data_IF_352008269629
#
_entry.id   IF_352008269629
#
_cell.length_a   1.000
_cell.length_b   1.000
_cell.length_c   1.000
_cell.angle_alpha   90.00
_cell.angle_beta   90.00
_cell.angle_gamma   90.00
#
_symmetry.space_group_name_H-M   'P 1'
#
loop_
_entity.id
_entity.type
_entity.pdbx_description
1 polymer ?
#
# COMPACT_ATOMS: atom_id res chain seq x y z
N UNK A 1 -12.29 -13.79 -17.86
CA UNK A 1 -13.05 -12.58 -18.39
C UNK A 1 -12.68 -11.63 -18.16
N UNK A 2 -12.54 -10.64 -18.79
CA UNK A 2 -11.91 -8.69 -18.37
C UNK A 2 -13.06 -8.40 -17.57
N UNK A 3 -13.02 -8.00 -16.05
CA UNK A 3 -13.26 -7.31 -15.39
C UNK A 3 -12.57 -5.64 -15.03
N UNK A 4 -13.82 -4.82 -15.08
CA UNK A 4 -13.08 -3.22 -14.23
C UNK A 4 -13.29 -3.43 -13.07
N UNK A 5 -12.29 -3.63 -11.93
CA UNK A 5 -12.20 -3.55 -10.91
C UNK A 5 -12.59 -2.03 -9.93
N UNK A 6 -13.52 -1.59 -9.62
CA UNK A 6 -14.41 -0.75 -9.09
C UNK A 6 -13.06 -0.42 -7.85
N UNK A 7 -12.60 1.15 -7.64
CA UNK A 7 -12.30 1.25 -6.37
C UNK A 7 -13.49 1.14 -5.10
N UNK A 8 -14.68 0.89 -5.32
CA UNK A 8 -16.12 0.90 -4.72
C UNK A 8 -15.84 -0.29 -4.55
N UNK A 9 -15.42 -1.41 -5.22
CA UNK A 9 -16.03 -2.86 -4.87
C UNK A 9 -15.45 -3.13 -3.94
N UNK A 10 -16.35 -3.80 -2.94
CA UNK A 10 -15.82 -4.02 -1.49
C UNK A 10 -15.78 -5.34 -1.24
N UNK A 11 -15.80 -6.53 -1.86
CA UNK A 11 -15.42 -7.85 -2.52
C UNK A 11 -13.72 -8.07 -2.19
N UNK A 12 -12.76 -6.88 -2.79
CA UNK A 12 -11.57 -6.85 -3.57
C UNK A 12 -10.72 -6.00 -2.78
N UNK A 13 -9.47 -5.85 -2.26
CA UNK A 13 -8.57 -4.99 -1.55
C UNK A 13 -7.65 -5.19 -2.29
N UNK A 14 -6.89 -4.15 -3.24
CA UNK A 14 -5.50 -4.00 -3.29
C UNK A 14 -4.57 -4.33 -1.98
N UNK A 15 -3.50 -4.65 -2.53
CA UNK A 15 -2.15 -5.03 -1.37
C UNK A 15 -1.70 -4.39 -1.01
N UNK A 16 -1.49 -2.89 -0.99
CA UNK A 16 -0.98 -1.82 -0.16
C UNK A 16 -2.16 -1.39 0.74
N UNK A 17 -3.23 -1.51 0.62
CA UNK A 17 -4.35 -0.93 1.19
C UNK A 17 -4.62 -1.90 2.31
N UNK A 18 -4.30 -3.41 2.20
CA UNK A 18 -4.65 -4.44 2.97
C UNK A 18 -3.50 -4.48 3.74
N UNK A 19 -2.24 -3.99 3.32
CA UNK A 19 -0.94 -4.60 4.21
C UNK A 19 -0.98 -3.10 5.45
N UNK A 20 -1.99 -1.46 4.80
CA UNK A 20 -1.53 -0.43 5.66
C UNK A 20 -2.85 -0.97 6.81
N UNK A 21 -3.86 -1.86 6.47
CA UNK A 21 -5.35 -2.13 7.30
C UNK A 21 -4.14 -3.07 8.63
N UNK A 22 -3.47 -4.04 7.85
CA UNK A 22 -2.71 -5.02 8.86
C UNK A 22 -1.94 -4.46 10.28
N UNK A 23 -1.27 -3.05 9.11
CA UNK A 23 -0.25 -2.63 9.77
C UNK A 23 -0.76 -1.87 10.69
N UNK A 24 -2.04 -1.22 10.92
CA UNK A 24 -2.59 -0.79 12.03
C UNK A 24 -3.44 -1.50 13.32
N UNK A 25 -3.45 -2.73 12.26
CA UNK A 25 -3.66 -3.70 13.77
C UNK A 25 -2.52 -3.87 14.44
N UNK A 26 -1.06 -4.46 14.12
CA UNK A 26 0.30 -4.68 14.37
C UNK A 26 0.61 -3.42 14.87
N UNK A 27 1.04 -3.42 16.42
CA UNK A 27 1.76 -2.18 16.71
C UNK A 27 2.95 -2.18 16.47
N UNK A 28 4.03 -3.17 16.40
CA UNK A 28 5.22 -3.13 15.48
C UNK A 28 5.39 -3.71 14.04
N UNK A 29 4.35 -3.76 13.44
CA UNK A 29 4.69 -3.56 11.77
C UNK A 29 4.32 -2.74 11.10
N UNK A 30 5.36 -2.42 9.86
CA UNK A 30 5.31 -1.69 9.06
C UNK A 30 4.14 -1.71 7.97
N UNK A 31 3.64 -0.89 7.22
CA UNK A 31 3.04 -1.32 6.07
C UNK A 31 3.83 -2.15 5.08
N UNK A 32 5.02 -1.20 4.80
CA UNK A 32 5.80 -2.56 4.20
C UNK A 32 6.16 -3.69 4.52
N UNK A 33 6.51 -4.27 5.65
CA UNK A 33 6.81 -5.21 6.16
C UNK A 33 5.26 -6.03 5.88
N UNK A 34 4.05 -5.58 6.28
CA UNK A 34 3.04 -5.95 5.59
C UNK A 34 2.74 -6.66 4.39
N UNK A 35 3.32 -5.82 3.69
CA UNK A 35 3.33 -5.58 2.11
C UNK A 35 4.51 -6.78 1.72
N UNK A 36 5.54 -6.97 2.13
CA UNK A 36 6.48 -8.10 2.00
C UNK A 36 5.94 -9.43 2.46
N UNK A 37 5.22 -9.65 3.69
CA UNK A 37 4.26 -10.57 4.15
C UNK A 37 3.17 -11.06 2.92
N UNK A 38 2.64 -10.44 2.37
CA UNK A 38 1.90 -10.43 1.22
C UNK A 38 2.17 -10.96 -0.27
N UNK A 39 3.48 -10.19 -0.39
CA UNK A 39 4.07 -10.75 -1.16
C UNK A 39 5.01 -11.93 -1.73
N UNK A 40 5.26 -12.03 -0.65
CA UNK A 40 5.79 -13.91 0.09
C UNK A 40 4.77 -14.40 0.20
N UNK A 41 3.99 -14.38 0.49
CA UNK A 41 2.18 -15.59 0.27
C UNK A 41 1.84 -15.53 -1.28
N UNK A 42 1.74 -14.55 -1.89
CA UNK A 42 1.21 -14.46 -3.34
C UNK A 42 2.77 -15.12 -4.51
N UNK A 43 3.74 -15.58 -4.07
CA UNK A 43 4.90 -15.99 -4.77
C UNK A 43 5.10 -17.42 -4.16
N UNK A 44 4.71 -18.05 -2.73
CA UNK A 44 4.34 -19.32 -2.26
C UNK A 44 3.16 -20.03 -2.57
N UNK A 45 1.75 -19.43 -3.47
CA UNK A 45 1.23 -19.48 -4.59
C UNK A 45 -0.41 -20.06 -3.24
N UNK A 46 -0.14 -19.25 -1.86
CA UNK A 46 -1.36 -19.15 -0.80
C UNK A 46 -2.46 -18.44 -1.62
N UNK A 47 -2.36 -17.76 -2.40
CA UNK A 47 -3.72 -16.91 -3.41
C UNK A 47 -3.51 -17.44 -4.35
N UNK A 48 -3.78 -19.16 -4.94
CA UNK A 48 -4.32 -19.10 -6.00
C UNK A 48 -5.04 -19.99 -5.91
N UNK A 49 -6.00 -20.31 -6.91
CA UNK A 49 -7.24 -20.96 -6.65
C UNK A 49 -6.81 -22.32 -6.67
N UNK A 50 -8.33 -22.75 -5.89
CA UNK A 50 -8.02 -24.54 -5.87
C UNK A 50 -7.70 -25.34 -6.81
N UNK A 51 -7.12 -26.27 -6.93
CA UNK A 51 -6.23 -27.14 -8.27
C UNK A 51 -7.70 -28.14 -8.81
N UNK A 52 -7.77 -28.54 -9.70
CA UNK A 52 -8.13 -29.01 -10.99
C UNK A 52 -8.04 -30.58 -10.76
N UNK A 53 -7.36 -30.88 -9.55
CA UNK A 53 -6.48 -32.35 -9.73
C UNK A 53 -6.56 -33.21 -8.70
N UNK A 54 -7.17 -32.25 -7.46
CA UNK A 54 -7.30 -33.00 -5.95
C UNK A 54 -8.70 -34.26 -6.27
N UNK A 55 -8.53 -35.42 -6.04
CA UNK A 55 -9.30 -36.84 -6.38
C UNK A 55 -10.70 -36.67 -5.40
N UNK A 56 -11.16 -35.89 -4.74
CA UNK A 56 -11.77 -35.52 -4.10
C UNK A 56 -13.11 -35.11 -4.43
N UNK A 57 -14.82 -35.14 -4.62
CA UNK A 57 -15.96 -34.62 -5.23
C UNK A 57 -16.07 -32.88 -4.95
N UNK A 58 -15.05 -32.03 -5.22
CA UNK A 58 -14.91 -30.58 -5.13
C UNK A 58 -15.71 -29.94 -6.11
N UNK A 59 -16.84 -29.16 -5.66
CA UNK A 59 -17.27 -28.46 -7.00
C UNK A 59 -16.69 -27.52 -7.72
N UNK A 60 -16.43 -28.21 -9.18
CA UNK A 60 -15.82 -27.25 -10.38
C UNK A 60 -16.22 -25.99 -10.16
N UNK A 61 -17.64 -25.18 -9.83
CA UNK A 61 -18.38 -24.32 -9.78
C UNK A 61 -17.17 -23.17 -8.90
N UNK A 62 -16.24 -23.51 -8.08
CA UNK A 62 -15.21 -23.16 -7.40
C UNK A 62 -14.36 -22.09 -8.17
N UNK A 63 -14.05 -22.50 -9.48
CA UNK A 63 -13.30 -22.07 -10.06
C UNK A 63 -13.53 -20.97 -11.11
N UNK A 64 -14.87 -21.45 -11.14
CA UNK A 64 -15.99 -19.97 -11.88
C UNK A 64 -15.93 -19.19 -10.65
N UNK A 65 -16.22 -18.75 -9.32
CA UNK A 65 -16.43 -17.64 -8.45
C UNK A 65 -15.03 -16.79 -8.51
N UNK A 66 -15.15 -15.59 -9.14
CA UNK A 66 -14.45 -15.15 -9.15
C UNK A 66 -13.56 -14.23 -7.40
N UNK A 67 -14.40 -14.40 -6.63
CA UNK A 67 -13.73 -14.32 -5.50
C UNK A 67 -12.34 -15.80 -4.87
N UNK A 68 -12.39 -16.36 -5.32
CA UNK A 68 -10.87 -17.37 -5.64
C UNK A 68 -10.15 -16.90 -6.47
N UNK A 69 -9.84 -15.97 -6.86
CA UNK A 69 -8.48 -15.52 -7.94
C UNK A 69 -8.23 -13.97 -7.24
N UNK A 70 -6.70 -14.09 -7.39
CA UNK A 70 -6.20 -13.11 -7.57
C UNK A 70 -5.99 -12.15 -9.25
N UNK A 71 -6.45 -10.48 -8.61
CA UNK A 71 -6.51 -10.09 -9.94
C UNK A 71 -5.32 -8.87 -10.00
N UNK A 72 -4.46 -9.55 -11.27
CA UNK A 72 -2.99 -9.44 -11.74
C UNK A 72 -3.87 -8.12 -12.40
N UNK A 73 -2.96 -7.03 -12.69
CA UNK A 73 -2.87 -5.73 -13.01
C UNK A 73 -2.11 -6.26 -14.70
N UNK A 74 -2.88 -6.32 -15.87
CA UNK A 74 -2.30 -6.34 -17.17
C UNK A 74 -2.72 -5.28 -18.18
N UNK A 75 -1.18 -4.40 -18.78
CA UNK A 75 -1.38 -3.09 -19.89
C UNK A 75 -2.32 -4.01 -20.78
N UNK A 76 -2.76 -3.39 -21.06
CA UNK A 76 -4.38 -4.00 -22.06
C UNK A 76 -3.47 -4.05 -23.42
N UNK A 77 -4.02 -5.65 -24.04
CA UNK A 77 -3.32 -5.60 -25.52
C UNK A 77 -3.31 -4.51 -26.36
N UNK A 78 -2.37 -4.24 -27.17
CA UNK A 78 -2.65 -3.02 -28.30
C UNK A 78 -3.79 -3.65 -29.03
N UNK A 79 -3.84 -4.68 -29.65
CA UNK A 79 -4.88 -5.56 -30.29
C UNK A 79 -7.09 -5.07 -30.02
N UNK A 80 -6.53 -4.69 -28.22
CA UNK A 80 -7.82 -4.46 -27.86
C UNK A 80 -8.04 -2.92 -27.23
N UNK A 81 -7.02 -2.01 -28.27
CA UNK A 81 -7.17 -0.29 -28.09
C UNK A 81 -7.71 -0.18 -28.97
N UNK A 82 -8.55 0.81 -28.48
CA UNK A 82 -8.65 1.97 -29.64
C UNK A 82 -7.54 3.22 -30.29
N UNK A 83 -7.64 3.43 -31.67
CA UNK A 83 -6.02 3.69 -31.98
C UNK A 83 -6.45 5.31 -30.96
N UNK A 84 -7.16 5.77 -30.44
CA UNK A 84 -7.32 7.13 -28.95
C UNK A 84 -6.42 6.29 -28.37
N UNK A 85 -7.02 5.29 -27.41
CA UNK A 85 -6.46 4.96 -26.46
C UNK A 85 -4.67 4.32 -26.41
N UNK A 86 -4.05 4.13 -27.70
CA UNK A 86 -2.81 3.25 -28.07
C UNK A 86 -1.97 4.53 -28.04
N UNK A 87 -2.51 6.01 -28.08
CA UNK A 87 -1.91 7.08 -27.84
C UNK A 87 -1.48 7.79 -26.56
N UNK A 88 -2.52 7.14 -25.37
CA UNK A 88 -2.36 7.17 -24.32
C UNK A 88 -0.59 6.58 -23.25
N UNK A 89 -0.28 7.19 -22.83
CA UNK A 89 0.93 7.30 -21.71
C UNK A 89 0.47 7.50 -20.22
N UNK A 90 0.62 6.39 -19.41
CA UNK A 90 0.27 5.18 -19.41
C UNK A 90 -0.88 4.98 -20.44
N UNK A 91 -0.59 3.51 -20.38
CA UNK A 91 -2.05 2.49 -21.85
C UNK A 91 -2.89 2.57 -20.41
N UNK A 92 -3.83 2.36 -20.70
CA UNK A 92 -4.67 1.38 -19.86
C UNK A 92 -4.38 0.17 -19.78
N UNK A 93 -4.77 -0.30 -18.19
CA UNK A 93 -4.38 -1.43 -17.63
C UNK A 93 -6.21 -2.40 -17.39
N UNK A 94 -6.19 -3.59 -17.62
CA UNK A 94 -6.77 -4.62 -17.45
C UNK A 94 -6.46 -5.95 -15.94
N UNK A 95 -7.84 -6.30 -15.96
CA UNK A 95 -7.35 -7.11 -14.59
C UNK A 95 -8.04 -8.60 -14.91
N UNK A 96 -7.04 -9.31 -14.79
CA UNK A 96 -6.84 -10.91 -14.86
C UNK A 96 -7.01 -11.74 -13.54
N UNK A 97 -7.74 -12.61 -13.82
CA UNK A 97 -7.52 -13.55 -12.91
C UNK A 97 -6.12 -14.74 -12.81
N UNK A 98 -5.72 -14.97 -11.67
CA UNK A 98 -4.06 -14.93 -12.07
C UNK A 98 -3.81 -16.42 -10.85
N UNK A 99 -2.92 -16.69 -11.06
CA UNK A 99 -2.37 -17.44 -10.55
C UNK A 99 -0.48 -17.26 -10.00
N UNK A 100 0.50 -17.31 -9.15
CA UNK A 100 1.83 -17.27 -8.93
C UNK A 100 2.51 -17.05 -10.03
N UNK A 101 1.87 -18.49 -10.82
CA UNK A 101 2.45 -18.44 -12.22
C UNK A 101 2.49 -17.56 -13.13
N UNK A 102 0.97 -16.67 -12.89
CA UNK A 102 0.50 -15.39 -14.02
C UNK A 102 1.07 -14.71 -13.50
N UNK A 103 1.76 -14.40 -12.66
CA UNK A 103 2.27 -13.10 -11.85
C UNK A 103 3.55 -13.15 -12.31
N UNK A 104 4.00 -14.22 -12.18
CA UNK A 104 5.71 -14.56 -12.45
C UNK A 104 5.95 -13.73 -13.95
N UNK A 105 4.83 -14.91 -15.00
CA UNK A 105 4.93 -14.40 -16.07
C UNK A 105 4.96 -13.07 -17.04
N UNK A 106 4.14 -12.40 -16.09
CA UNK A 106 3.52 -10.62 -16.36
C UNK A 106 5.07 -9.98 -15.96
N UNK A 107 5.59 -10.22 -14.66
CA UNK A 107 6.51 -9.33 -13.92
C UNK A 107 7.94 -9.42 -14.52
N UNK A 108 8.16 -10.53 -15.68
CA UNK A 108 9.25 -11.13 -15.88
C UNK A 108 8.85 -10.60 -17.27
N UNK A 109 7.91 -10.25 -18.10
CA UNK A 109 7.57 -9.67 -19.61
C UNK A 109 7.54 -8.25 -19.36
N UNK A 110 6.98 -7.54 -17.80
CA UNK A 110 6.97 -5.95 -17.69
C UNK A 110 8.79 -5.94 -17.35
N UNK A 111 9.75 -6.52 -16.85
CA UNK A 111 10.86 -6.48 -16.36
C UNK A 111 10.79 -6.19 -15.32
N UNK A 112 9.84 -6.28 -14.53
CA UNK A 112 9.95 -6.08 -13.00
C UNK A 112 10.26 -7.09 -12.23
N UNK A 113 10.90 -8.12 -12.21
CA UNK A 113 11.76 -8.77 -11.44
C UNK A 113 13.11 -8.23 -10.85
N UNK A 114 13.78 -8.84 -9.92
CA UNK A 114 14.95 -7.96 -8.97
C UNK A 114 15.87 -8.82 -9.79
N UNK A 115 16.96 -8.10 -9.98
CA UNK A 115 18.38 -8.37 -10.81
C UNK A 115 18.75 -8.44 -12.12
N UNK A 116 19.37 -9.24 -12.55
CA UNK A 116 19.61 -9.39 -13.85
C UNK A 116 18.45 -9.46 -14.88
N UNK A 117 18.26 -9.05 -15.75
CA UNK A 117 17.16 -9.79 -16.77
C UNK A 117 17.69 -10.86 -17.38
N UNK A 118 18.82 -10.61 -17.78
CA UNK A 118 19.43 -12.36 -18.26
C UNK A 118 19.28 -13.35 -17.47
N UNK A 119 19.62 -13.64 -16.23
CA UNK A 119 19.91 -14.47 -15.39
C UNK A 119 18.58 -15.09 -15.46
N UNK A 120 17.25 -14.04 -15.39
CA UNK A 120 15.86 -14.47 -15.58
C UNK A 120 15.31 -15.29 -17.48
N UNK A 121 16.48 -14.56 -18.13
CA UNK A 121 16.00 -15.59 -19.05
C UNK A 121 16.51 -16.98 -19.43
N UNK A 122 17.73 -16.80 -18.46
CA UNK A 122 18.62 -18.22 -18.70
C UNK A 122 17.62 -19.03 -17.58
N UNK A 123 17.02 -18.69 -16.28
CA UNK A 123 16.44 -19.35 -15.71
C UNK A 123 15.07 -19.87 -16.36
N UNK A 124 14.62 -19.21 -17.23
CA UNK A 124 13.04 -19.21 -17.81
C UNK A 124 12.89 -19.91 -18.89
N UNK A 125 13.42 -19.21 -20.03
CA UNK A 125 13.62 -19.72 -21.17
C UNK A 125 14.58 -20.80 -21.67
N UNK A 126 15.66 -21.24 -20.83
CA UNK A 126 16.83 -22.10 -21.44
C UNK A 126 16.23 -23.88 -21.11
N UNK A 127 15.24 -24.48 -20.78
CA UNK A 127 14.82 -25.34 -20.55
C UNK A 127 13.93 -26.82 -21.61
N UNK A 128 14.94 -26.58 -22.51
CA UNK A 128 13.60 -27.86 -24.27
C UNK A 128 13.37 -28.76 -22.48
N UNK A 129 11.92 -28.81 -23.09
CA UNK A 129 11.16 -30.07 -22.14
C UNK A 129 11.13 -30.06 -20.86
N UNK A 130 11.35 -30.54 -19.97
CA UNK A 130 10.97 -31.20 -18.37
C UNK A 130 11.72 -30.25 -17.72
N UNK A 131 12.59 -29.73 -18.00
CA UNK A 131 13.58 -28.94 -17.21
C UNK A 131 12.68 -27.04 -17.51
N UNK A 132 11.74 -26.70 -18.27
CA UNK A 132 10.84 -25.70 -18.20
C UNK A 132 10.19 -25.22 -16.78
N UNK A 133 9.60 -26.67 -16.34
CA UNK A 133 8.65 -27.13 -15.33
C UNK A 133 9.80 -26.84 -14.19
N UNK A 134 10.86 -27.13 -14.33
CA UNK A 134 12.03 -27.02 -13.14
C UNK A 134 12.15 -25.50 -12.98
N UNK A 135 12.54 -24.61 -13.80
CA UNK A 135 13.00 -23.47 -13.60
C UNK A 135 11.85 -22.42 -13.57
N UNK A 136 10.82 -22.93 -13.78
CA UNK A 136 9.35 -21.76 -12.97
C UNK A 136 9.67 -22.35 -11.41
N UNK A 137 9.86 -23.49 -10.98
CA UNK A 137 10.03 -23.81 -9.47
C UNK A 137 10.45 -23.24 -8.77
N UNK A 138 11.89 -23.20 -9.91
CA UNK A 138 13.13 -22.56 -8.83
C UNK A 138 13.09 -21.20 -8.79
N UNK A 139 12.40 -20.91 -9.79
CA UNK A 139 12.24 -19.06 -10.17
C UNK A 139 11.01 -18.74 -8.98
N UNK A 140 10.03 -19.33 -8.87
CA UNK A 140 9.21 -19.00 -7.45
C UNK A 140 9.73 -19.19 -6.11
N UNK A 141 10.61 -20.39 -6.12
CA UNK A 141 11.53 -20.84 -5.17
C UNK A 141 12.47 -19.69 -4.47
N UNK A 142 13.27 -19.08 -5.24
CA UNK A 142 13.88 -18.16 -4.65
C UNK A 142 13.24 -16.67 -4.92
N UNK A 143 12.31 -16.41 -5.22
CA UNK A 143 11.49 -15.22 -5.16
C UNK A 143 10.18 -15.49 -4.34
N UNK A 144 9.97 -16.23 -3.47
CA UNK A 144 9.38 -16.33 -2.14
C UNK A 144 10.80 -16.25 -0.67
N UNK A 145 11.72 -16.23 -1.10
CA UNK A 145 13.51 -16.24 -0.20
C UNK A 145 13.41 -14.63 -0.66
N UNK A 146 13.12 -13.69 -1.40
CA UNK A 146 13.53 -12.29 -1.74
C UNK A 146 13.38 -11.43 -1.18
N UNK A 147 13.41 -10.40 0.39
CA UNK A 147 13.24 -9.16 0.65
C UNK A 147 12.69 -8.03 -0.46
N UNK A 148 11.04 -7.25 -0.06
CA UNK A 148 10.98 -6.70 -0.59
C UNK A 148 11.47 -5.34 -1.10
N UNK A 149 12.37 -5.15 -0.72
CA UNK A 149 13.60 -4.08 -0.77
C UNK A 149 14.18 -4.27 -1.96
N UNK A 150 14.51 -5.91 -2.19
CA UNK A 150 15.26 -5.78 -3.53
C UNK A 150 14.65 -5.78 -4.97
N UNK A 151 13.37 -5.11 -5.09
CA UNK A 151 12.35 -5.14 -6.20
C UNK A 151 13.01 -3.59 -6.16
N UNK A 152 12.75 -3.06 -8.01
CA UNK A 152 12.87 -1.92 -7.89
C UNK A 152 11.33 -1.01 -7.55
N UNK A 153 11.54 0.39 -7.44
CA UNK A 153 10.25 1.48 -7.40
C UNK A 153 9.20 0.81 -7.94
N UNK A 154 9.34 0.50 -9.31
CA UNK A 154 8.49 0.15 -10.08
C UNK A 154 7.92 -1.40 -10.01
N UNK A 155 9.14 -2.38 -9.51
CA UNK A 155 8.36 -3.71 -8.79
C UNK A 155 7.84 -3.81 -7.75
N UNK A 156 8.00 -2.83 -6.78
CA UNK A 156 7.32 -2.51 -5.08
C UNK A 156 6.06 -1.89 -5.86
N UNK A 157 5.69 -1.27 -6.49
CA UNK A 157 4.70 -0.29 -6.90
C UNK A 157 3.67 -1.18 -7.42
N UNK A 158 4.20 -2.38 -8.60
CA UNK A 158 3.25 -3.15 -9.29
C UNK A 158 2.64 -4.31 -8.17
N UNK A 159 3.40 -4.50 -7.35
CA UNK A 159 2.82 -5.98 -6.24
C UNK A 159 1.81 -4.93 -5.28
N UNK A 160 1.96 -3.53 -4.85
CA UNK A 160 1.24 -3.04 -4.41
C UNK A 160 -0.27 -2.95 -5.26
N UNK A 161 -0.15 -2.74 -6.41
CA UNK A 161 -1.79 -2.51 -7.12
C UNK A 161 -2.12 -3.86 -7.33
N UNK A 162 -1.62 -5.43 -6.84
CA UNK A 162 -2.79 -6.39 -6.89
C UNK A 162 -3.86 -6.60 -6.32
N UNK A 163 -5.17 -6.72 -6.70
CA UNK A 163 -6.40 -7.05 -5.49
C UNK A 163 -6.57 -8.29 -5.37
N UNK A 164 -6.40 -8.35 -3.79
CA UNK A 164 -6.94 -10.13 -3.85
C UNK A 164 -8.77 -9.70 -3.02
N UNK A 165 -9.02 -10.62 -3.33
CA UNK A 165 -10.63 -11.26 -2.56
C UNK A 165 -10.06 -11.02 -1.05
N UNK A 166 -11.37 -9.99 -0.55
CA UNK A 166 -11.48 -9.87 1.09
C UNK A 166 -11.69 -11.48 1.59
N UNK A 167 -12.46 -12.47 1.37
CA UNK A 167 -12.84 -13.19 1.68
C UNK A 167 -11.89 -14.56 1.89
N UNK A 168 -10.81 -14.28 0.58
CA UNK A 168 -9.72 -15.22 0.49
C UNK A 168 -8.79 -14.72 1.63
N UNK A 169 -8.27 -13.45 1.41
CA UNK A 169 -7.23 -12.70 2.48
C UNK A 169 -7.54 -13.05 3.96
N UNK A 170 -8.88 -13.16 4.03
CA UNK A 170 -9.40 -13.53 5.58
C UNK A 170 -9.08 -14.67 5.87
N UNK A 171 -9.43 -15.77 5.06
CA UNK A 171 -9.13 -17.13 5.02
C UNK A 171 -7.94 -17.45 5.45
N UNK A 172 -6.92 -16.91 4.79
CA UNK A 172 -5.51 -17.12 4.92
C UNK A 172 -4.90 -16.38 6.03
N UNK A 173 -5.43 -15.24 6.86
CA UNK A 173 -5.35 -14.89 7.77
C UNK A 173 -5.40 -15.65 9.01
N UNK A 174 -6.87 -15.82 9.21
CA UNK A 174 -7.56 -16.73 10.26
C UNK A 174 -6.74 -18.38 10.21
N UNK A 175 -6.36 -18.79 9.68
CA UNK A 175 -4.77 -19.40 9.77
C UNK A 175 -3.65 -19.27 10.16
N UNK A 176 -3.13 -18.14 10.06
CA UNK A 176 -2.02 -17.71 10.88
C UNK A 176 -1.99 -17.00 12.17
N UNK A 177 -2.90 -16.32 12.30
CA UNK A 177 -3.07 -15.30 13.90
C UNK A 177 -4.53 -14.99 14.02
N UNK A 178 -4.53 -15.57 15.48
CA UNK A 178 -5.70 -14.43 15.93
C UNK A 178 -6.25 -13.78 15.87
N UNK A 179 -5.16 -12.97 15.81
CA UNK A 179 -5.28 -11.50 15.78
C UNK A 179 -5.93 -10.51 14.98
N UNK A 180 -5.54 -11.23 13.57
CA UNK A 180 -6.77 -10.71 12.25
C UNK A 180 -8.09 -11.15 12.05
N UNK A 181 -8.68 -12.12 13.04
CA UNK A 181 -10.12 -12.56 13.00
C UNK A 181 -11.12 -12.05 12.87
N UNK A 182 -11.94 -11.71 11.37
CA UNK A 182 -12.91 -11.67 11.15
C UNK A 182 -12.40 -9.93 10.85
N UNK A 183 -11.54 -9.53 10.29
CA UNK A 183 -11.23 -8.31 9.62
C UNK A 183 -11.93 -7.70 8.43
N UNK A 184 -12.46 -8.87 7.58
CA UNK A 184 -13.36 -8.52 6.66
C UNK A 184 -14.31 -9.16 6.66
N UNK A 185 -14.95 -10.06 7.80
CA UNK A 185 -16.24 -10.53 7.59
C UNK A 185 -17.44 -9.53 8.54
N UNK A 186 -18.14 -9.08 7.65
CA UNK A 186 -19.50 -8.16 8.32
C UNK A 186 -20.36 -9.08 8.06
N UNK A 187 -20.80 -10.52 8.98
CA UNK A 187 -22.01 -11.01 9.38
C UNK A 187 -22.56 -9.93 10.57
N UNK A 188 -22.82 -8.88 9.98
CA UNK A 188 -23.92 -8.50 10.81
C UNK A 188 -25.36 -7.56 9.70
N UNK A 189 -26.31 -8.57 9.50
CA UNK A 189 -27.75 -8.06 9.39
C UNK A 189 -27.82 -6.91 10.98
N UNK A 190 -28.50 -5.91 10.66
CA UNK A 190 -28.49 -4.81 12.45
C UNK A 190 -27.67 -3.75 12.40
N UNK A 191 -28.05 -2.61 12.06
CA UNK A 191 -27.61 -1.30 12.62
C UNK A 191 -26.36 -0.33 11.81
N UNK A 192 -26.92 0.29 10.80
CA UNK A 192 -26.38 1.28 10.37
C UNK A 192 -25.30 1.95 11.46
N UNK A 193 -24.52 2.07 10.41
CA UNK A 193 -23.06 2.68 10.54
C UNK A 193 -21.91 1.92 9.11
N UNK A 194 -22.64 3.01 8.02
CA UNK A 194 -21.62 3.17 7.11
C UNK A 194 -20.55 2.80 6.92
N UNK A 195 -19.55 2.07 6.55
CA UNK A 195 -18.07 2.17 6.95
C UNK A 195 -17.99 3.37 5.11
N UNK A 196 -17.93 4.64 5.72
CA UNK A 196 -17.51 5.50 4.45
C UNK A 196 -16.11 5.71 3.76
N UNK A 197 -15.75 4.43 4.29
CA UNK A 197 -14.18 4.59 3.75
C UNK A 197 -13.88 3.61 2.33
N UNK A 198 -13.96 4.06 0.82
CA UNK A 198 -13.62 3.37 0.11
C UNK A 198 -11.93 2.95 0.06
N UNK A 199 -12.26 1.69 0.11
CA UNK A 199 -11.06 0.97 1.14
C UNK A 199 -9.93 0.83 -0.11
N UNK A 200 -10.19 0.92 -1.15
CA UNK A 200 -9.14 1.12 -2.71
C UNK A 200 -8.81 2.29 -2.82
N UNK A 201 -9.03 3.87 -2.54
CA UNK A 201 -8.43 5.09 -2.54
C UNK A 201 -7.34 5.58 -1.50
N UNK A 202 -6.57 4.06 -1.65
CA UNK A 202 -5.17 5.30 -1.26
C UNK A 202 -3.79 4.69 -1.92
N UNK A 203 -4.80 5.77 -3.09
CA UNK A 203 -2.66 5.92 -3.73
C UNK A 203 -2.10 6.55 -2.55
N UNK A 204 -0.86 6.43 -2.78
CA UNK A 204 0.56 6.67 -2.12
C UNK A 204 0.12 7.94 -1.07
N UNK A 205 0.06 8.17 0.01
CA UNK A 205 0.22 8.87 1.22
C UNK A 205 1.47 9.52 0.86
N UNK A 206 1.61 10.31 -0.12
CA UNK A 206 1.78 12.04 0.36
C UNK A 206 0.71 12.28 1.78
N UNK A 207 1.91 12.53 2.82
CA UNK A 207 0.37 12.99 4.01
C UNK A 207 -0.72 14.07 3.11
N UNK A 208 -1.69 13.71 2.98
CA UNK A 208 -2.96 14.56 2.75
C UNK A 208 -2.74 15.93 3.57
N UNK A 209 -1.76 16.56 3.19
CA UNK A 209 -2.12 18.30 3.22
C UNK A 209 -3.59 19.08 3.14
N UNK A 210 -4.00 18.69 4.34
CA UNK A 210 -5.26 19.67 4.33
C UNK A 210 -5.13 20.78 3.71
N UNK A 211 -5.89 21.17 2.84
CA UNK A 211 -6.31 22.20 1.59
C UNK A 211 -5.62 23.60 2.94
N UNK A 212 -4.43 23.92 2.42
CA UNK A 212 -4.03 24.76 3.27
C UNK A 212 -2.59 24.78 2.58
N UNK A 213 -2.22 25.67 3.26
CA UNK A 213 -0.79 26.70 2.68
C UNK A 213 0.51 25.09 3.54
N UNK A 214 1.55 25.11 2.69
CA UNK A 214 2.17 23.83 2.88
C UNK A 214 2.98 24.14 4.09
N UNK A 215 2.55 23.29 5.06
CA UNK A 215 3.49 23.28 6.16
C UNK A 215 4.97 23.30 6.31
N UNK A 216 5.85 24.14 6.62
CA UNK A 216 6.85 24.46 6.30
C UNK A 216 7.57 23.62 7.73
N UNK A 217 9.15 22.67 6.59
CA UNK A 217 9.51 21.67 7.00
C UNK A 217 9.81 21.72 8.86
N UNK A 218 10.51 22.77 8.90
CA UNK A 218 10.62 23.21 10.45
C UNK A 218 9.58 23.23 11.46
N UNK A 219 8.14 22.94 11.16
CA UNK A 219 7.31 23.38 12.37
C UNK A 219 6.99 22.45 13.48
N UNK A 220 7.06 21.06 13.05
CA UNK A 220 6.90 19.61 14.17
C UNK A 220 8.47 19.83 15.09
N UNK A 221 9.16 20.64 14.81
CA UNK A 221 10.37 20.62 15.55
C UNK A 221 10.06 21.73 16.57
N UNK A 222 10.01 22.95 15.85
CA UNK A 222 9.42 23.88 16.46
C UNK A 222 8.48 23.98 17.34
N UNK A 223 7.53 23.57 17.10
CA UNK A 223 6.28 22.54 18.43
C UNK A 223 7.08 21.89 19.77
N UNK A 224 7.92 21.20 19.12
CA UNK A 224 8.56 20.33 20.05
C UNK A 224 9.40 21.03 21.15
N UNK A 225 10.35 21.98 20.54
CA UNK A 225 10.92 23.06 21.14
C UNK A 225 10.54 24.05 21.97
N UNK A 226 9.30 24.19 21.48
CA UNK A 226 8.25 25.64 22.07
C UNK A 226 7.93 24.92 23.70
N UNK A 227 7.70 23.72 23.58
CA UNK A 227 7.05 22.75 24.59
C UNK A 227 8.41 22.47 25.49
N UNK A 228 9.40 22.36 25.21
CA UNK A 228 10.47 22.15 26.02
C UNK A 228 11.27 23.41 26.74
N UNK A 229 10.90 24.45 25.66
CA UNK A 229 11.67 25.32 26.23
C UNK A 229 10.28 26.74 27.40
N UNK A 230 9.03 26.02 27.32
CA UNK A 230 8.64 26.70 27.96
C UNK A 230 7.95 25.85 29.17
N UNK A 231 8.66 24.90 28.92
CA UNK A 231 8.44 24.00 30.80
C UNK A 231 9.71 24.23 31.21
N UNK A 232 10.89 24.49 30.99
CA UNK A 232 12.30 25.19 31.51
C UNK A 232 12.68 26.43 31.51
N UNK A 233 11.06 27.33 31.37
CA UNK A 233 11.57 28.51 31.79
C UNK A 233 9.90 29.00 31.58
N UNK A 234 8.82 28.42 32.00
CA UNK A 234 7.41 28.90 32.13
C UNK A 234 6.96 30.79 32.22
N UNK A 235 7.99 31.51 32.43
CA UNK A 235 7.73 33.10 32.87
C UNK A 235 8.06 33.46 31.66
N UNK A 236 9.03 32.45 30.63
CA UNK A 236 9.63 33.46 29.24
C UNK A 236 9.09 34.27 28.60
N UNK A 237 8.74 35.75 27.98
CA UNK A 237 8.01 36.44 27.61
C UNK A 237 7.86 35.86 25.83
N UNK A 238 6.82 35.45 25.68
CA UNK A 238 6.27 34.70 24.37
C UNK A 238 6.65 35.63 23.29
N UNK A 239 7.71 36.28 23.03
CA UNK A 239 8.61 37.21 21.87
C UNK A 239 9.44 36.72 22.24
N UNK A 240 10.43 36.71 23.30
CA UNK A 240 11.47 35.91 23.29
C UNK A 240 11.40 34.21 22.76
N UNK A 241 10.41 33.69 23.63
CA UNK A 241 10.40 32.12 23.19
C UNK A 241 10.67 32.42 21.25
N UNK A 242 9.17 33.10 20.93
CA UNK A 242 9.20 32.97 19.11
C UNK A 242 10.84 33.44 19.18
N UNK A 243 11.73 34.04 19.40
CA UNK A 243 13.21 34.46 18.86
C UNK A 243 13.89 33.28 18.57
N UNK A 244 14.05 32.74 19.85
CA UNK A 244 14.79 31.79 20.17
C UNK A 244 14.22 30.72 19.51
N UNK A 245 13.01 30.16 19.14
CA UNK A 245 12.59 29.02 18.51
C UNK A 245 12.83 29.44 16.88
N UNK A 246 13.19 30.73 16.22
CA UNK A 246 13.42 30.88 14.94
C UNK A 246 14.65 30.95 14.81
N UNK A 247 15.81 31.49 15.71
CA UNK A 247 17.11 31.77 15.51
C UNK A 247 17.37 30.00 15.59
N UNK A 248 16.69 28.98 16.66
CA UNK A 248 17.11 27.76 16.52
C UNK A 248 16.77 26.89 15.14
N UNK A 249 15.53 27.65 14.50
CA UNK A 249 15.22 26.78 13.06
C UNK A 249 16.12 27.11 12.29
N UNK A 250 16.62 28.26 12.22
CA UNK A 250 17.77 29.02 10.65
C UNK A 250 18.69 27.59 11.40
N UNK A 251 19.23 26.97 12.63
CA UNK A 251 20.64 26.08 12.35
C UNK A 251 20.29 24.86 12.17
N UNK A 252 18.86 24.32 11.73
CA UNK A 252 18.80 23.25 11.68
C UNK A 252 17.79 22.83 10.24
N UNK A 253 17.66 24.15 10.02
CA UNK A 253 16.88 24.16 8.62
C UNK A 253 16.90 24.69 7.02
N UNK A 254 17.02 24.34 6.02
CA UNK A 254 16.98 25.37 4.74
C UNK A 254 16.07 26.92 5.26
N UNK A 255 16.42 28.21 5.15
CA UNK A 255 15.56 29.49 5.63
C UNK A 255 14.47 29.74 4.74
N UNK A 256 14.25 28.86 3.51
CA UNK A 256 12.94 28.29 2.84
C UNK A 256 11.92 27.80 3.36
N UNK A 257 12.46 27.16 4.66
CA UNK A 257 11.40 26.01 5.07
C UNK A 257 11.68 26.41 6.83
N UNK A 258 11.69 27.58 6.70
CA UNK A 258 11.58 28.05 8.56
C UNK A 258 10.42 29.60 8.56
N UNK A 259 9.23 29.39 9.35
CA UNK A 259 8.41 30.20 9.15
C UNK A 259 8.91 31.52 10.14
N UNK A 260 8.72 32.68 9.61
CA UNK A 260 9.15 34.23 9.88
C UNK A 260 8.58 33.67 11.45
N UNK A 261 9.44 34.73 12.08
CA UNK A 261 9.55 34.99 13.85
C UNK A 261 7.90 35.48 14.68
N UNK A 262 7.20 36.07 13.42
CA UNK A 262 5.63 36.75 13.98
C UNK A 262 5.07 36.01 13.79
N UNK A 263 5.11 34.54 12.58
CA UNK A 263 3.78 33.36 12.45
C UNK A 263 4.52 32.56 13.69
N UNK A 264 5.56 32.55 13.62
CA UNK A 264 5.68 31.36 15.32
C UNK A 264 4.88 31.91 16.43
N UNK A 265 5.09 33.34 17.09
CA UNK A 265 4.84 34.22 17.69
C UNK A 265 3.42 34.08 17.77
N UNK A 266 2.51 34.12 16.51
CA UNK A 266 1.24 34.07 16.71
C UNK A 266 0.70 32.92 16.87
N UNK A 267 1.54 31.33 16.59
CA UNK A 267 0.87 30.30 16.85
C UNK A 267 1.22 29.54 17.91
N UNK A 268 2.13 30.47 18.59
CA UNK A 268 2.00 30.26 20.04
C UNK A 268 1.46 29.65 21.04
N UNK A 269 0.04 30.70 20.78
CA UNK A 269 -0.56 30.62 21.94
C UNK A 269 -1.05 29.32 21.52
N UNK A 270 -1.46 28.88 20.77
CA UNK A 270 -2.17 27.87 20.24
C UNK A 270 -1.53 26.27 20.58
N UNK A 271 -0.29 26.35 20.62
CA UNK A 271 1.15 25.23 20.59
C UNK A 271 0.87 25.26 22.73
N UNK A 272 0.70 25.91 23.19
CA UNK A 272 0.97 26.16 25.37
C UNK A 272 -0.42 26.21 25.33
N UNK A 273 -1.18 26.59 24.86
CA UNK A 273 -2.66 25.75 25.70
C UNK A 273 -2.95 24.51 24.96
N UNK A 274 -3.42 22.94 25.81
CA UNK A 274 -3.77 22.24 25.60
C UNK A 274 -5.38 22.13 25.56
N UNK A 275 -5.84 23.12 24.40
CA UNK A 275 -7.47 23.46 24.46
C UNK A 275 -7.41 23.20 22.71
N UNK A 276 -7.44 21.85 22.32
CA UNK A 276 -8.23 21.83 20.84
C UNK A 276 -9.03 23.23 20.75
N UNK A 277 -8.92 23.60 19.58
CA UNK A 277 -9.35 24.76 19.01
C UNK A 277 -11.02 24.11 18.74
N UNK A 278 -12.16 25.18 19.27
CA UNK A 278 -13.33 24.55 18.84
C UNK A 278 -13.58 24.55 17.27
N UNK A 279 -14.27 23.46 17.21
CA UNK A 279 -14.81 23.37 15.27
C UNK A 279 -16.02 24.61 15.32
N UNK A 280 -15.59 25.61 14.23
CA UNK A 280 -16.36 26.73 14.10
C UNK A 280 -16.99 25.61 13.08
N UNK A 281 -18.39 25.34 13.41
CA UNK A 281 -19.00 25.50 12.12
C UNK A 281 -19.40 26.91 11.41
N UNK A 282 -20.18 26.61 9.99
CA UNK A 282 -21.13 27.68 9.85
C UNK A 282 -20.22 28.98 8.98
N UNK A 283 -20.53 29.35 7.55
CA UNK A 283 -21.36 29.72 6.77
C UNK A 283 -21.20 29.32 5.22
#
# INVERSE_FOLDING_TARGET
>A
MTQSISPLDDTVIRFDAAAALLANREPNATPDAMLEMLVRAAWQGDFNAPCQFEDNDYDHSQRYDPDNWLRIPIEAPPATLTEGQLRLRPRPFEYYEGSCASLLSVMYSMRLLPGDQSAWDDLLKHGDGRMYLHGKQDALTALVGLPLNTYSEAGRAYFAALYIPRRMLQAWLDQRSSRFVRLFNHDQASDHHPITEPANDRHSYAPQTRRGRPALGAWPAIAAWALELNKSDPDMPRKELAGRLYERALQEFAAADVPNETTILRRLAGMLDNREPPMRGDA
#
